data_IF_038069889543
#
_entry.id   IF_038069889543
#
_cell.length_a   1.000
_cell.length_b   1.000
_cell.length_c   1.000
_cell.angle_alpha   90.00
_cell.angle_beta   90.00
_cell.angle_gamma   90.00
#
_symmetry.space_group_name_H-M   'P 1'
#
loop_
_entity.id
_entity.type
_entity.pdbx_description
1 polymer ?
#
# COMPACT_ATOMS: atom_id res chain seq x y z
N UNK A 1 8.41 -0.90 -21.97
CA UNK A 1 7.62 -0.31 -20.58
C UNK A 1 6.44 0.05 -20.62
N UNK A 2 5.75 -0.96 -19.53
CA UNK A 2 4.18 -0.88 -19.65
C UNK A 2 3.72 0.19 -18.62
N UNK A 3 3.28 1.14 -18.61
CA UNK A 3 2.52 2.51 -18.25
C UNK A 3 1.31 2.05 -17.72
N UNK A 4 1.14 1.68 -17.03
CA UNK A 4 -0.87 1.96 -16.80
C UNK A 4 -1.33 3.26 -16.47
N UNK A 5 -2.80 3.57 -17.00
CA UNK A 5 -3.05 4.90 -16.55
C UNK A 5 -3.92 5.18 -15.26
N UNK A 6 -3.51 5.73 -14.27
CA UNK A 6 -4.10 6.53 -13.30
C UNK A 6 -5.43 6.08 -12.80
N UNK A 7 -6.24 5.10 -12.30
CA UNK A 7 -7.65 5.59 -11.92
C UNK A 7 -7.69 6.72 -11.69
N UNK A 8 -8.33 7.14 -12.30
CA UNK A 8 -9.56 8.15 -11.67
C UNK A 8 -9.68 8.67 -10.62
N UNK A 9 -9.09 9.59 -10.09
CA UNK A 9 -8.37 9.86 -8.68
C UNK A 9 -9.15 10.02 -7.64
N UNK A 10 -8.60 10.39 -6.47
CA UNK A 10 -9.32 10.47 -4.89
C UNK A 10 -9.13 9.39 -4.57
N UNK A 11 -9.25 7.70 -4.96
CA UNK A 11 -9.31 6.72 -3.92
C UNK A 11 -8.70 6.50 -2.90
N UNK A 12 -7.59 7.30 -2.44
CA UNK A 12 -6.57 6.91 -1.24
C UNK A 12 -6.45 7.77 -0.09
N UNK A 13 -6.22 9.29 -0.76
CA UNK A 13 -5.99 10.47 -0.43
C UNK A 13 -7.26 10.73 1.02
N UNK A 14 -8.75 10.29 0.34
CA UNK A 14 -9.94 11.09 1.11
C UNK A 14 -9.95 10.25 2.36
N UNK A 15 -9.84 8.78 1.92
CA UNK A 15 -9.73 7.62 3.06
C UNK A 15 -8.23 8.29 4.62
N UNK A 16 -7.25 8.64 4.26
CA UNK A 16 -6.14 9.07 4.76
C UNK A 16 -6.89 10.39 5.53
N UNK A 17 -7.21 11.45 4.71
CA UNK A 17 -8.04 12.48 5.41
C UNK A 17 -9.09 12.17 6.93
N UNK A 18 -10.02 11.16 6.53
CA UNK A 18 -10.93 10.85 7.16
C UNK A 18 -10.53 10.23 8.38
N UNK A 19 -9.40 9.65 8.22
CA UNK A 19 -8.84 8.99 9.25
C UNK A 19 -8.40 9.68 10.25
N UNK A 20 -7.55 10.99 9.89
CA UNK A 20 -7.33 12.35 10.40
C UNK A 20 -5.63 11.83 10.50
N UNK A 21 -5.27 11.38 9.41
CA UNK A 21 -3.51 9.90 9.13
C UNK A 21 -2.58 11.23 8.80
N UNK A 22 -1.77 11.80 9.17
CA UNK A 22 -0.42 12.52 8.58
C UNK A 22 0.06 11.50 7.54
N UNK A 23 0.70 11.98 6.64
CA UNK A 23 1.78 11.33 5.71
C UNK A 23 2.33 10.51 6.73
N UNK A 24 3.05 10.84 7.51
CA UNK A 24 4.25 9.70 8.44
C UNK A 24 3.60 8.62 8.89
N UNK A 25 2.26 9.05 9.42
CA UNK A 25 1.38 7.77 9.91
C UNK A 25 0.71 6.41 9.41
N UNK A 26 0.68 7.13 7.58
CA UNK A 26 0.46 6.40 6.73
C UNK A 26 1.85 5.59 6.28
N UNK A 27 2.67 6.24 6.70
CA UNK A 27 4.16 5.30 6.18
C UNK A 27 4.59 4.69 6.98
N UNK A 28 4.51 5.05 8.30
CA UNK A 28 4.47 4.28 9.26
C UNK A 28 3.74 2.17 9.33
N UNK A 29 2.31 2.77 8.84
CA UNK A 29 1.81 1.78 8.75
C UNK A 29 1.85 0.48 7.54
N UNK A 30 2.83 1.18 6.34
CA UNK A 30 3.13 1.01 5.18
C UNK A 30 4.23 0.00 5.43
N UNK A 31 5.75 0.38 6.63
CA UNK A 31 6.40 0.07 7.00
C UNK A 31 6.43 -1.18 7.69
N UNK A 32 5.20 -1.40 8.62
CA UNK A 32 4.68 -2.79 9.46
C UNK A 32 4.18 -4.00 8.54
N UNK A 33 3.49 -3.23 7.35
CA UNK A 33 2.86 -4.56 6.82
C UNK A 33 3.69 -4.75 5.26
N UNK A 34 4.79 -3.95 4.81
CA UNK A 34 5.86 -4.05 4.06
C UNK A 34 6.95 -5.55 4.47
N UNK A 35 7.32 -5.16 5.76
CA UNK A 35 8.09 -5.92 6.77
C UNK A 35 7.41 -7.22 6.73
N UNK A 36 6.06 -7.18 7.40
CA UNK A 36 5.67 -8.59 7.02
C UNK A 36 5.40 -9.29 5.94
N UNK A 37 5.89 -8.91 4.97
CA UNK A 37 5.38 -9.53 3.36
C UNK A 37 6.83 -9.32 3.00
N UNK A 38 8.35 -9.55 3.81
CA UNK A 38 9.47 -9.16 3.38
C UNK A 38 9.35 -8.25 2.22
N UNK A 39 8.91 -6.72 1.50
CA UNK A 39 9.00 -6.08 0.69
C UNK A 39 9.74 -5.36 1.01
N UNK A 40 10.63 -4.72 0.22
CA UNK A 40 11.83 -3.37 0.46
C UNK A 40 10.73 -2.52 0.39
N UNK A 41 10.92 -1.62 0.91
CA UNK A 41 10.15 0.12 0.53
C UNK A 41 11.74 0.80 0.30
N UNK A 42 11.42 2.04 -0.55
CA UNK A 42 12.14 2.84 -1.00
C UNK A 42 12.37 3.66 0.33
N UNK A 43 13.62 4.50 0.44
CA UNK A 43 13.64 5.65 1.50
C UNK A 43 12.41 5.97 2.05
N UNK A 44 12.19 6.86 3.81
CA UNK A 44 11.26 7.50 3.85
C UNK A 44 11.03 8.66 3.18
N UNK A 45 11.90 9.64 2.76
CA UNK A 45 12.18 10.67 2.23
C UNK A 45 11.62 10.56 1.04
N UNK A 46 12.10 9.41 0.33
CA UNK A 46 11.42 8.81 -1.38
C UNK A 46 9.98 8.91 -1.31
N UNK A 47 9.40 8.08 0.04
CA UNK A 47 7.80 7.71 0.20
C UNK A 47 7.31 8.97 0.03
N UNK A 48 7.73 9.80 1.35
CA UNK A 48 7.01 10.71 1.88
C UNK A 48 6.70 12.17 0.39
N UNK A 49 7.89 12.13 -0.57
CA UNK A 49 7.51 12.50 -2.19
C UNK A 49 6.35 12.08 -2.62
N UNK A 50 6.85 10.89 -3.28
CA UNK A 50 6.03 9.61 -3.85
C UNK A 50 4.44 10.20 -3.47
N UNK A 51 4.24 9.52 -2.38
CA UNK A 51 2.45 9.92 -1.60
C UNK A 51 2.40 11.81 -2.00
N UNK A 52 3.22 12.07 -1.40
CA UNK A 52 2.99 14.11 -1.99
C UNK A 52 2.48 14.32 -3.42
N UNK A 53 3.29 13.94 -4.28
CA UNK A 53 3.16 13.69 -5.85
C UNK A 53 2.03 12.98 -6.10
N UNK A 54 1.76 11.70 -5.64
CA UNK A 54 0.02 11.44 -5.82
C UNK A 54 -1.06 11.54 -5.32
N UNK A 55 -0.57 12.15 -4.19
CA UNK A 55 -1.74 12.66 -3.74
C UNK A 55 -1.95 13.82 -4.30
N UNK A 56 -1.26 14.80 -4.99
CA UNK A 56 -1.25 16.21 -5.99
C UNK A 56 -1.69 15.21 -7.56
N UNK A 57 -2.24 14.45 -7.94
CA UNK A 57 -2.12 14.21 -8.93
C UNK A 57 -0.85 14.03 -10.09
N UNK A 58 0.16 13.80 -9.54
CA UNK A 58 1.73 15.01 -10.30
C UNK A 58 2.42 13.74 -10.65
N UNK A 59 2.31 12.40 -10.13
CA UNK A 59 2.98 11.08 -10.46
C UNK A 59 2.38 10.28 -10.09
N UNK A 60 2.47 8.78 -10.52
CA UNK A 60 1.88 7.60 -10.01
C UNK A 60 3.19 7.24 -8.97
N UNK A 61 2.16 5.71 -8.37
CA UNK A 61 3.31 5.21 -7.32
C UNK A 61 3.82 3.95 -8.16
N UNK A 62 5.10 3.22 -7.33
CA UNK A 62 5.61 2.56 -7.36
C UNK A 62 4.70 1.10 -7.01
N UNK A 63 4.28 -0.04 -8.06
CA UNK A 63 3.37 -0.61 -7.23
C UNK A 63 3.41 -1.63 -6.29
N UNK A 64 4.64 -1.61 -5.91
CA UNK A 64 4.69 -2.37 -4.05
C UNK A 64 3.84 -1.29 -3.02
N UNK A 65 4.46 -0.33 -3.12
CA UNK A 65 3.69 0.82 -2.76
C UNK A 65 1.94 1.20 -2.30
N UNK A 66 1.80 0.81 -3.99
CA UNK A 66 0.32 1.02 -3.94
C UNK A 66 -0.51 -0.17 -3.41
N UNK A 67 0.00 -1.51 -3.90
CA UNK A 67 -0.43 -2.47 -3.48
C UNK A 67 -0.83 -2.35 -1.67
N UNK A 68 0.40 -2.12 -0.98
CA UNK A 68 0.41 -1.81 0.37
C UNK A 68 -0.91 -1.07 0.89
N UNK A 69 -0.87 0.09 -0.22
CA UNK A 69 -2.35 1.25 -0.06
C UNK A 69 -3.20 0.13 -0.10
N UNK A 70 -3.49 -0.46 -1.43
CA UNK A 70 -5.13 -0.96 -1.09
C UNK A 70 -5.48 -2.20 -0.03
N UNK A 71 -3.74 -2.39 0.50
CA UNK A 71 -4.43 -3.54 1.68
C UNK A 71 -4.64 -2.59 3.49
N UNK A 72 -4.12 -1.09 2.82
CA UNK A 72 -4.36 -0.48 4.25
C UNK A 72 -5.61 0.24 4.73
N UNK A 73 -5.95 0.51 3.01
CA UNK A 73 -7.30 1.02 3.35
C UNK A 73 -8.39 0.16 2.94
N UNK A 74 -8.28 -1.06 2.57
CA UNK A 74 -9.20 -2.31 2.17
C UNK A 74 -9.76 -1.77 0.99
N UNK A 75 -9.25 -1.43 0.09
CA UNK A 75 -10.14 -1.05 -0.98
C UNK A 75 -9.52 -1.87 -1.88
N UNK A 76 -9.92 -2.11 -3.05
CA UNK A 76 -9.38 -2.82 -4.56
C UNK A 76 -8.17 -2.10 -4.64
N UNK A 77 -6.90 -2.82 -4.66
CA UNK A 77 -5.68 -2.89 -5.51
C UNK A 77 -5.76 -2.39 -6.66
N UNK A 78 -5.83 -1.39 -7.23
CA UNK A 78 -6.02 -0.92 -8.62
C UNK A 78 -5.12 -1.52 -9.52
N UNK A 79 -4.08 -2.12 -9.19
CA UNK A 79 -2.63 -2.40 -9.55
C UNK A 79 -3.21 -4.69 -9.52
N UNK A 80 -3.65 -5.11 -8.66
CA UNK A 80 -4.15 -6.17 -8.59
C UNK A 80 -5.08 -7.10 -9.85
N UNK A 81 -4.20 -7.16 -10.98
CA UNK A 81 -4.30 -7.64 -12.19
C UNK A 81 -4.02 -9.28 -12.37
N UNK A 82 -4.71 -9.88 -10.60
CA UNK A 82 -4.61 -11.19 -10.44
C UNK A 82 -5.43 -11.86 -9.06
N UNK A 83 -6.39 -12.45 -9.62
CA UNK A 83 -7.47 -13.25 -8.23
C UNK A 83 -6.11 -12.99 -6.67
N UNK A 84 -7.01 -12.28 -5.69
CA UNK A 84 -6.70 -12.43 -4.43
C UNK A 84 -6.84 -13.81 -4.32
N UNK A 85 -5.76 -14.70 -4.35
CA UNK A 85 -5.31 -16.24 -3.83
C UNK A 85 -5.66 -15.23 -2.17
N UNK A 86 -6.74 -15.44 -1.66
CA UNK A 86 -6.54 -15.63 -0.29
C UNK A 86 -6.06 -17.04 0.13
N UNK A 87 -4.29 -16.58 0.76
CA UNK A 87 -3.70 -17.47 1.15
C UNK A 87 -4.83 -18.05 2.35
N UNK A 88 -4.71 -19.35 2.78
CA UNK A 88 -5.41 -19.76 3.32
C UNK A 88 -4.57 -19.40 5.11
N UNK A 89 -4.42 -18.92 5.75
CA UNK A 89 -3.95 -18.89 6.85
C UNK A 89 -3.47 -20.23 7.77
N UNK A 90 -2.91 -21.24 7.17
CA UNK A 90 -2.75 -22.36 7.80
C UNK A 90 -2.16 -22.11 9.30
N UNK A 91 -3.07 -22.18 9.98
CA UNK A 91 -2.76 -22.63 11.41
C UNK A 91 -0.94 -23.08 11.90
N UNK A 92 -0.53 -22.20 12.85
CA UNK A 92 0.81 -22.26 13.47
C UNK A 92 -0.13 -22.91 15.15
N UNK A 93 -0.35 -24.33 14.58
CA UNK A 93 -0.96 -25.25 15.90
C UNK A 93 0.59 -26.02 16.31
N UNK A 94 0.97 -25.32 17.03
CA UNK A 94 1.81 -26.16 18.50
C UNK A 94 2.48 -27.41 18.46
N UNK A 95 3.61 -28.03 18.28
CA UNK A 95 4.10 -29.08 18.57
C UNK A 95 4.73 -29.33 20.47
N UNK A 96 4.10 -29.70 20.70
CA UNK A 96 4.09 -30.48 22.40
C UNK A 96 4.97 -31.82 21.43
N UNK A 97 5.82 -31.72 23.21
CA UNK A 97 6.62 -32.96 23.60
C UNK A 97 6.78 -33.91 22.90
#
# INVERSE_FOLDING_TARGET
MTTIPAPAGYRWRQPRLIRGWEPVQLIGRMKILAAREGIELPKTYQLIRDIYLWEHHRADLPAPVASLLGRIFDGPNPFATGPITHLPMKAARTRGR
#
